data_IF_593323971283
#
_entry.id   IF_593323971283
#
_cell.length_a   1.000
_cell.length_b   1.000
_cell.length_c   1.000
_cell.angle_alpha   90.00
_cell.angle_beta   90.00
_cell.angle_gamma   90.00
#
_symmetry.space_group_name_H-M   'P 1'
#
loop_
_entity.id
_entity.type
_entity.pdbx_description
1 polymer ?
#
# COMPACT_ATOMS: atom_id res chain seq x y z
N UNK A 1 11.05 0.26 -19.71
CA UNK A 1 11.61 0.91 -18.19
C UNK A 1 10.74 0.57 -16.84
N UNK A 2 10.61 -0.01 -16.07
CA UNK A 2 9.66 -0.36 -14.81
C UNK A 2 10.04 0.88 -13.97
N UNK A 3 9.25 1.87 -13.78
CA UNK A 3 9.19 3.01 -12.85
C UNK A 3 8.98 2.20 -11.30
N UNK A 4 9.92 3.07 -11.05
CA UNK A 4 10.02 2.30 -8.93
C UNK A 4 8.36 2.21 -8.80
N UNK A 5 7.83 3.17 -9.04
CA UNK A 5 6.25 3.18 -8.45
C UNK A 5 5.58 1.37 -9.20
N UNK A 6 5.91 1.04 -9.97
CA UNK A 6 5.21 -0.59 -10.36
C UNK A 6 6.60 -1.30 -9.53
N UNK A 7 7.29 -0.99 -8.83
CA UNK A 7 8.11 -1.98 -8.20
C UNK A 7 7.08 -1.70 -6.53
N UNK A 8 6.99 -0.67 -6.27
CA UNK A 8 6.03 -0.55 -4.73
C UNK A 8 5.15 -1.51 -4.42
N UNK A 9 4.12 -1.22 -5.87
CA UNK A 9 2.57 -1.07 -6.11
C UNK A 9 2.63 -2.97 -6.07
N UNK A 10 3.34 -3.38 -7.04
CA UNK A 10 3.65 -5.34 -7.34
C UNK A 10 3.91 -5.59 -5.83
N UNK A 11 4.71 -5.07 -4.91
CA UNK A 11 5.33 -5.51 -4.04
C UNK A 11 3.62 -5.67 -2.65
N UNK A 12 2.92 -4.48 -2.75
CA UNK A 12 2.03 -4.49 -1.64
C UNK A 12 1.02 -5.47 -2.53
N UNK A 13 1.09 -5.95 -3.66
CA UNK A 13 -0.25 -6.55 -4.81
C UNK A 13 0.05 -7.93 -4.05
N UNK A 14 1.54 -8.84 -4.10
CA UNK A 14 2.07 -9.76 -3.59
C UNK A 14 1.56 -10.13 -2.73
N UNK A 15 2.25 -8.74 -1.76
CA UNK A 15 1.82 -9.39 0.13
C UNK A 15 0.32 -9.79 -0.09
N UNK A 16 -0.47 -8.91 -0.05
CA UNK A 16 -2.09 -9.07 0.34
C UNK A 16 -2.39 -10.02 -0.33
N UNK A 17 -2.46 -10.34 -1.77
CA UNK A 17 -2.52 -11.59 -2.34
C UNK A 17 -2.24 -13.25 -1.61
N UNK A 18 -0.91 -13.02 -1.10
CA UNK A 18 -0.29 -13.65 -0.18
C UNK A 18 -1.57 -14.18 1.00
N UNK A 19 -1.89 -13.23 1.43
CA UNK A 19 -3.00 -12.95 2.77
C UNK A 19 -4.44 -13.44 1.92
N UNK A 20 -4.56 -13.94 1.06
CA UNK A 20 -5.80 -14.29 0.20
C UNK A 20 -6.83 -13.07 0.12
N UNK A 21 -6.35 -11.83 0.16
CA UNK A 21 -7.00 -10.56 -0.26
C UNK A 21 -7.36 -10.35 -1.42
N UNK A 22 -7.88 -10.06 -2.18
CA UNK A 22 -8.56 -9.32 -3.92
C UNK A 22 -7.97 -8.01 -3.90
N UNK A 23 -7.11 -7.58 -5.04
CA UNK A 23 -6.62 -6.00 -5.13
C UNK A 23 -7.48 -5.38 -6.33
N UNK A 24 -7.94 -3.99 -5.38
CA UNK A 24 -8.77 -3.60 -6.49
C UNK A 24 -8.18 -1.99 -6.96
N UNK A 25 -7.87 -1.29 -7.86
CA UNK A 25 -7.03 -0.66 -8.30
C UNK A 25 -8.20 0.52 -8.78
N UNK A 26 -8.17 1.99 -7.64
CA UNK A 26 -9.40 2.41 -8.07
C UNK A 26 -8.76 3.92 -9.18
N UNK A 27 -9.94 4.39 -9.59
CA UNK A 27 -9.52 5.62 -10.55
C UNK A 27 -8.79 6.57 -10.32
N UNK A 28 -8.27 6.76 -8.31
CA UNK A 28 -7.67 8.08 -8.04
C UNK A 28 -6.55 7.12 -7.87
N UNK A 29 -5.75 6.18 -8.30
CA UNK A 29 -4.61 5.68 -7.46
C UNK A 29 -4.30 4.98 -6.35
N UNK A 30 -5.64 4.85 -5.88
CA UNK A 30 -5.84 4.26 -4.21
C UNK A 30 -5.71 2.41 -4.16
N UNK A 31 -5.57 1.87 -3.48
CA UNK A 31 -5.28 0.32 -3.48
C UNK A 31 -6.09 -0.25 -2.53
N UNK A 32 -6.66 -1.11 -2.45
CA UNK A 32 -8.35 -1.76 -1.63
C UNK A 32 -7.72 -3.04 -1.60
N UNK A 33 -7.13 -3.60 -0.09
CA UNK A 33 -7.18 -4.96 -0.09
C UNK A 33 -8.57 -5.74 0.26
N UNK A 34 -9.39 -6.06 -0.31
CA UNK A 34 -10.59 -6.68 0.02
C UNK A 34 -10.76 -8.57 0.06
N UNK A 35 -11.94 -8.95 1.46
CA UNK A 35 -11.84 -10.08 1.61
C UNK A 35 -12.57 -10.70 0.78
N UNK A 36 -13.13 -12.28 0.83
CA UNK A 36 -13.85 -12.89 0.27
C UNK A 36 -15.25 -12.39 -0.08
N UNK A 37 -15.77 -11.43 1.14
CA UNK A 37 -17.03 -11.04 0.84
C UNK A 37 -17.19 -9.23 0.62
N UNK A 38 -15.78 -9.08 -0.11
CA UNK A 38 -15.73 -7.70 -0.18
C UNK A 38 -15.93 -6.64 0.57
N UNK A 39 -15.12 -7.16 1.80
CA UNK A 39 -14.87 -5.79 2.75
C UNK A 39 -12.98 -6.00 2.80
N UNK A 40 -13.60 -4.03 2.84
CA UNK A 40 -11.88 -3.48 2.34
C UNK A 40 -11.31 -4.02 3.79
N UNK A 41 -10.15 -4.39 3.74
CA UNK A 41 -9.50 -4.48 4.98
C UNK A 41 -8.73 -3.79 5.10
N UNK A 42 -7.90 -3.53 4.01
CA UNK A 42 -6.88 -2.55 3.71
C UNK A 42 -7.15 -1.80 2.84
N UNK A 43 -6.74 -0.12 2.69
CA UNK A 43 -6.59 0.86 1.93
C UNK A 43 -5.48 1.66 1.97
N UNK A 44 -4.33 1.50 0.69
CA UNK A 44 -3.46 2.31 0.17
C UNK A 44 -3.52 3.36 -0.57
N UNK A 45 -3.76 4.17 -0.25
CA UNK A 45 -3.57 5.87 -0.43
C UNK A 45 -2.07 6.48 -1.00
N UNK A 46 -1.97 5.70 -2.20
CA UNK A 46 -0.30 6.00 -2.72
C UNK A 46 -0.88 7.05 -3.69
N UNK A 47 0.31 7.97 -3.57
CA UNK A 47 0.81 9.41 -4.23
C UNK A 47 2.67 9.11 -4.72
N UNK A 48 2.66 8.87 -5.92
CA UNK A 48 4.05 9.08 -6.70
C UNK A 48 4.34 10.39 -6.93
N UNK A 49 5.34 10.84 -6.64
CA UNK A 49 6.15 11.62 -7.62
C UNK A 49 7.46 12.13 -8.07
N UNK A 50 7.98 12.94 -8.84
CA UNK A 50 9.35 12.28 -9.76
C UNK A 50 10.22 12.45 -8.40
N UNK A 51 10.09 12.41 -7.42
CA UNK A 51 11.46 12.59 -6.24
C UNK A 51 10.65 11.74 -5.48
N UNK A 52 9.57 11.52 -4.71
CA UNK A 52 9.46 10.55 -3.43
C UNK A 52 7.96 9.76 -3.80
N UNK A 53 7.32 8.91 -2.63
CA UNK A 53 6.16 8.34 -2.81
C UNK A 53 5.58 9.00 -1.28
N UNK A 54 4.45 8.96 -1.05
CA UNK A 54 3.83 9.07 0.23
C UNK A 54 2.67 7.90 -0.15
N UNK A 55 2.60 6.87 1.34
CA UNK A 55 1.36 5.71 1.32
C UNK A 55 0.75 6.35 2.95
N UNK A 56 -0.58 6.57 2.50
CA UNK A 56 -1.49 6.52 3.82
C UNK A 56 -2.35 5.10 3.76
N UNK A 57 -1.43 4.13 4.87
CA UNK A 57 -2.95 3.14 5.18
C UNK A 57 -3.49 3.52 6.30
N UNK A 58 -4.69 2.83 5.58
CA UNK A 58 -6.10 2.67 6.20
C UNK A 58 -6.40 1.08 6.46
N UNK A 59 -7.38 0.99 7.76
CA UNK A 59 -7.16 -0.89 8.09
C UNK A 59 -8.21 -1.08 8.44
N UNK A 60 -9.24 -1.92 9.05
CA UNK A 60 -10.38 -1.92 9.18
C UNK A 60 -10.29 -1.95 10.54
N UNK A 61 -10.73 -1.16 11.54
CA UNK A 61 -11.66 -1.35 12.59
C UNK A 61 -12.86 -1.20 12.92
N UNK A 62 -13.28 -0.85 14.40
CA UNK A 62 -15.06 -1.21 14.86
C UNK A 62 -15.36 0.24 13.89
N UNK A 63 -15.48 1.07 13.67
CA UNK A 63 -15.61 2.21 13.16
C UNK A 63 -15.99 2.14 11.58
N UNK A 64 -14.47 1.48 11.05
CA UNK A 64 -14.83 1.40 9.68
C UNK A 64 -13.24 1.38 9.01
N UNK A 65 -12.89 1.69 8.15
CA UNK A 65 -11.58 2.37 8.12
C UNK A 65 -10.68 3.49 8.69
N UNK A 66 -9.98 2.77 9.45
CA UNK A 66 -8.92 3.80 10.28
C UNK A 66 -7.30 3.93 10.02
N UNK A 67 -6.94 5.06 10.19
CA UNK A 67 -5.49 5.30 9.80
C UNK A 67 -4.44 4.60 10.41
N UNK A 68 -3.89 3.77 9.73
CA UNK A 68 -3.29 2.70 10.92
C UNK A 68 -1.50 3.40 10.62
N UNK A 69 -0.88 4.05 9.48
CA UNK A 69 0.10 4.17 9.17
C UNK A 69 0.46 5.15 8.02
N UNK A 70 1.41 6.13 8.48
CA UNK A 70 1.47 7.11 6.85
C UNK A 70 3.31 7.33 6.63
N UNK A 71 3.85 6.65 5.54
CA UNK A 71 5.16 7.01 4.99
C UNK A 71 5.35 8.19 4.02
N UNK A 72 6.37 8.56 4.29
CA UNK A 72 7.03 9.61 3.24
C UNK A 72 8.44 9.53 3.02
N UNK A 73 8.83 8.91 1.70
CA UNK A 73 9.61 8.85 1.46
C UNK A 73 10.44 9.23 -0.01
N UNK A 74 11.26 9.62 0.18
CA UNK A 74 12.88 9.79 -1.19
C UNK A 74 12.80 8.78 -1.91
N UNK A 75 12.87 8.69 -3.22
CA UNK A 75 13.28 7.24 -3.94
C UNK A 75 14.91 7.59 -3.49
N UNK A 76 15.73 8.67 -3.07
CA UNK A 76 16.79 8.41 -2.57
C UNK A 76 17.35 7.70 -1.51
N UNK A 77 16.16 7.84 -0.47
CA UNK A 77 15.83 7.28 1.19
C UNK A 77 16.09 5.61 0.84
N UNK A 78 17.00 4.70 0.52
CA UNK A 78 16.86 3.14 0.24
C UNK A 78 16.63 2.77 1.53
N UNK A 79 16.49 3.67 2.70
CA UNK A 79 16.94 2.76 3.96
C UNK A 79 15.02 2.87 4.18
N UNK A 80 14.67 4.41 4.24
CA UNK A 80 12.87 3.97 4.64
C UNK A 80 12.29 3.57 3.46
N UNK A 81 12.67 2.85 2.38
CA UNK A 81 12.15 2.28 1.10
C UNK A 81 11.83 0.86 1.85
N UNK A 82 13.23 0.46 2.12
CA UNK A 82 13.51 -1.23 3.13
C UNK A 82 12.34 -1.26 4.36
N UNK A 83 12.76 -0.13 5.04
CA UNK A 83 11.30 -0.07 6.28
C UNK A 83 10.14 -0.17 5.74
N UNK A 84 9.85 0.27 4.95
CA UNK A 84 8.17 0.28 4.45
C UNK A 84 7.86 -0.94 3.72
N UNK A 85 8.92 -1.66 3.18
CA UNK A 85 8.69 -3.07 2.47
C UNK A 85 8.37 -4.04 3.98
N UNK A 86 9.29 -3.77 4.71
CA UNK A 86 9.36 -4.76 6.10
C UNK A 86 8.00 -4.67 6.63
N UNK A 87 7.67 -3.34 6.89
CA UNK A 87 6.25 -2.81 7.54
C UNK A 87 5.17 -4.03 6.78
N UNK A 88 5.27 -3.90 5.16
CA UNK A 88 4.13 -4.29 4.62
C UNK A 88 4.21 -5.54 4.28
N UNK A 89 5.44 -6.22 4.64
CA UNK A 89 5.45 -7.91 4.95
C UNK A 89 5.03 -8.20 6.11
N UNK A 90 5.07 -7.48 7.34
CA UNK A 90 4.46 -8.05 8.52
C UNK A 90 2.93 -7.28 9.17
N UNK A 91 2.46 -6.70 7.65
CA UNK A 91 0.93 -6.08 8.79
C UNK A 91 -0.11 -7.07 8.50
#
# INVERSE_FOLDING_TARGET
MEHVSAIITRFIRQNMEERGLVLYFTDDDKLLAMDENFETQFKFDLVFSDNDFSCQLLTRGEKGLQMRERFNISWTNAKGIREFMEYIRNI
#
